data_IF_152590941474
#
_entry.id   IF_152590941474
#
_cell.length_a   1.000
_cell.length_b   1.000
_cell.length_c   1.000
_cell.angle_alpha   90.00
_cell.angle_beta   90.00
_cell.angle_gamma   90.00
#
_symmetry.space_group_name_H-M   'P 1'
#
loop_
_entity.id
_entity.type
_entity.pdbx_description
1 polymer ?
#
# COMPACT_ATOMS: atom_id res chain seq x y z
N UNK A 1 -1.67 -2.87 5.43
CA UNK A 1 -1.31 -1.23 5.67
C UNK A 1 -0.06 -0.05 5.29
N UNK A 2 1.10 -0.86 4.75
CA UNK A 2 1.78 -0.28 3.92
C UNK A 2 2.18 0.20 2.82
N UNK A 3 1.39 -0.79 1.86
CA UNK A 3 0.84 -0.98 0.53
C UNK A 3 -0.09 0.20 0.42
N UNK A 4 -1.00 0.57 1.39
CA UNK A 4 -1.88 1.68 1.16
C UNK A 4 -1.43 3.22 1.23
N UNK A 5 -0.75 2.98 2.26
CA UNK A 5 -0.01 4.72 2.64
C UNK A 5 0.80 5.19 1.98
N UNK A 6 1.65 4.12 0.96
CA UNK A 6 2.61 4.42 -0.28
C UNK A 6 1.59 5.05 -1.24
N UNK A 7 0.47 4.45 -1.62
CA UNK A 7 -0.41 4.46 -2.58
C UNK A 7 -0.79 6.09 -2.60
N UNK A 8 -1.32 6.47 -1.32
CA UNK A 8 -1.50 7.91 -0.95
C UNK A 8 -0.77 9.15 -1.15
N UNK A 9 0.41 8.54 -1.38
CA UNK A 9 1.56 9.47 -1.20
C UNK A 9 2.08 9.14 -2.49
N UNK A 10 2.05 8.47 -3.52
CA UNK A 10 2.41 8.79 -4.89
C UNK A 10 1.23 9.57 -5.93
N UNK A 11 0.19 9.62 -5.53
CA UNK A 11 -0.84 10.70 -6.33
C UNK A 11 -0.57 11.86 -5.60
N UNK A 12 -0.01 12.69 -5.99
CA UNK A 12 -0.57 13.92 -6.09
C UNK A 12 -2.17 13.99 -6.52
N UNK A 13 -2.98 14.48 -5.74
CA UNK A 13 -4.08 14.45 -6.16
C UNK A 13 -5.05 14.54 -7.33
N UNK A 14 -3.73 15.10 -8.58
CA UNK A 14 -3.73 15.18 -9.70
C UNK A 14 -2.70 15.00 -10.40
N UNK A 15 -2.15 13.77 -10.53
CA UNK A 15 -1.26 13.89 -11.29
C UNK A 15 -1.10 14.01 -12.59
N UNK A 16 -0.12 14.90 -13.18
CA UNK A 16 0.37 15.49 -14.43
C UNK A 16 0.94 14.43 -15.55
N UNK A 17 1.45 13.66 -15.43
CA UNK A 17 3.00 12.75 -15.53
C UNK A 17 1.51 11.97 -16.38
N UNK A 18 1.44 11.58 -17.97
CA UNK A 18 0.95 10.32 -18.41
C UNK A 18 1.16 8.72 -17.87
N UNK A 19 2.15 8.78 -17.35
CA UNK A 19 3.03 7.22 -16.69
C UNK A 19 2.06 7.27 -15.32
N UNK A 20 2.03 8.45 -14.57
CA UNK A 20 1.58 8.46 -13.55
C UNK A 20 -0.64 8.19 -13.30
N UNK A 21 -0.88 8.80 -14.46
CA UNK A 21 -2.03 8.65 -14.35
C UNK A 21 -2.03 7.25 -15.13
N UNK A 22 -1.33 6.64 -15.98
CA UNK A 22 -1.65 5.08 -16.58
C UNK A 22 -1.81 4.20 -15.09
N UNK A 23 -0.67 4.59 -14.05
CA UNK A 23 -0.53 4.10 -13.59
C UNK A 23 -1.87 3.83 -12.34
N UNK A 24 -2.22 4.92 -11.82
CA UNK A 24 -3.01 4.96 -11.34
C UNK A 24 -4.17 4.59 -11.37
N UNK A 25 -4.91 4.43 -13.07
CA UNK A 25 -5.82 4.01 -13.43
C UNK A 25 -5.56 2.28 -13.55
N UNK A 26 -4.97 1.42 -13.67
CA UNK A 26 -4.56 0.22 -13.27
C UNK A 26 -4.65 0.13 -11.92
N UNK A 27 -4.10 0.60 -10.94
CA UNK A 27 -4.34 0.60 -9.70
C UNK A 27 -5.87 0.62 -9.00
N UNK A 28 -6.58 1.49 -10.07
CA UNK A 28 -8.06 1.41 -9.67
C UNK A 28 -9.12 0.23 -10.01
N UNK A 29 -7.96 -0.38 -10.96
CA UNK A 29 -8.73 -1.70 -11.71
C UNK A 29 -8.22 -2.96 -10.97
N UNK A 30 -7.55 -2.74 -9.81
CA UNK A 30 -7.76 -3.69 -8.93
C UNK A 30 -8.12 -4.77 -8.01
N UNK A 31 -8.80 -3.71 -7.54
CA UNK A 31 -10.38 -4.63 -7.04
C UNK A 31 -11.62 -5.04 -8.27
N UNK A 32 -11.51 -5.13 -9.46
CA UNK A 32 -12.25 -5.18 -10.29
C UNK A 32 -12.34 -6.29 -11.61
N UNK A 33 -10.55 -6.63 -11.54
CA UNK A 33 -10.32 -7.95 -12.00
C UNK A 33 -9.27 -8.94 -11.64
N UNK A 34 -9.22 -9.89 -12.63
CA UNK A 34 -8.42 -10.99 -12.17
C UNK A 34 -6.82 -10.23 -11.71
N UNK A 35 -6.08 -11.72 -11.27
CA UNK A 35 -4.35 -11.36 -11.00
C UNK A 35 -4.16 -11.43 -12.38
N UNK A 36 -4.19 -12.16 -13.25
CA UNK A 36 -3.68 -12.33 -14.46
C UNK A 36 -3.84 -11.50 -14.96
N UNK A 37 -4.80 -10.61 -15.70
CA UNK A 37 -5.37 -9.07 -16.16
C UNK A 37 -4.17 -8.02 -15.63
N UNK A 38 -4.55 -8.13 -14.22
CA UNK A 38 -3.40 -6.97 -13.59
C UNK A 38 -1.86 -7.12 -13.57
N UNK A 39 -1.16 -8.89 -13.69
CA UNK A 39 -0.40 -8.87 -13.78
C UNK A 39 0.59 -8.69 -15.14
N UNK A 40 -0.83 -8.77 -16.34
CA UNK A 40 0.06 -8.72 -17.69
C UNK A 40 -0.29 -6.92 -18.23
N UNK A 41 -1.10 -6.12 -17.24
CA UNK A 41 -1.19 -5.18 -17.37
C UNK A 41 -0.41 -4.26 -16.53
N UNK A 42 0.33 -4.26 -15.39
CA UNK A 42 1.26 -3.65 -14.75
C UNK A 42 2.84 -3.73 -15.67
N UNK A 43 2.62 -5.60 -16.29
CA UNK A 43 3.86 -5.69 -16.85
C UNK A 43 3.65 -4.98 -18.10
N UNK A 44 2.95 -4.72 -19.02
CA UNK A 44 2.70 -4.13 -19.72
C UNK A 44 3.08 -2.32 -19.91
N UNK A 45 2.78 -2.00 -18.74
CA UNK A 45 3.10 -0.15 -18.29
C UNK A 45 4.40 -0.46 -18.26
N UNK A 46 4.93 -1.18 -17.30
CA UNK A 46 6.23 -1.39 -16.97
C UNK A 46 7.28 -1.28 -18.10
N UNK A 47 7.09 -2.09 -19.16
CA UNK A 47 7.89 -1.95 -20.51
C UNK A 47 7.59 -0.95 -21.41
N UNK A 48 6.18 -0.05 -21.68
CA UNK A 48 6.25 0.70 -21.87
C UNK A 48 7.03 1.97 -21.47
N UNK A 49 6.92 2.18 -20.21
CA UNK A 49 7.52 3.30 -19.01
C UNK A 49 9.01 3.19 -18.64
N UNK A 50 9.57 2.19 -19.32
CA UNK A 50 10.89 1.50 -18.77
C UNK A 50 11.52 2.44 -19.12
N UNK A 51 11.98 3.06 -20.55
CA UNK A 51 13.01 4.23 -20.48
C UNK A 51 12.83 5.67 -19.69
N UNK A 52 11.34 6.16 -19.56
CA UNK A 52 11.17 7.16 -18.92
C UNK A 52 11.20 7.16 -17.67
N UNK A 53 11.20 5.94 -16.70
CA UNK A 53 11.83 5.56 -15.56
C UNK A 53 12.69 5.34 -14.98
N UNK A 54 13.74 4.74 -16.12
CA UNK A 54 15.47 4.95 -16.44
C UNK A 54 16.04 6.54 -16.10
N UNK A 55 15.59 7.83 -16.63
CA UNK A 55 15.69 8.84 -16.69
C UNK A 55 16.56 9.23 -15.67
N UNK A 56 17.61 9.65 -14.99
CA UNK A 56 18.40 10.12 -14.44
C UNK A 56 18.92 11.86 -14.46
N UNK A 57 18.44 11.99 -13.44
CA UNK A 57 19.12 13.72 -13.31
C UNK A 57 19.94 13.75 -12.38
N UNK A 58 21.41 14.24 -12.65
CA UNK A 58 22.73 14.65 -12.24
C UNK A 58 22.38 16.06 -11.30
N UNK A 59 22.88 16.13 -10.47
CA UNK A 59 22.59 17.22 -9.15
C UNK A 59 23.85 18.29 -9.75
N UNK A 60 23.77 19.39 -9.80
CA UNK A 60 25.01 20.02 -10.49
C UNK A 60 25.90 20.54 -9.57
N UNK A 61 25.46 20.66 -8.14
CA UNK A 61 26.44 20.89 -6.86
C UNK A 61 26.63 19.58 -6.34
N UNK A 62 26.20 18.48 -6.56
CA UNK A 62 26.65 17.26 -5.57
C UNK A 62 27.33 16.08 -6.52
N UNK A 63 27.05 16.58 -7.85
CA UNK A 63 27.61 15.24 -8.95
C UNK A 63 26.87 13.90 -9.11
N UNK A 64 26.36 14.18 -7.83
CA UNK A 64 25.15 12.77 -7.22
C UNK A 64 24.51 12.57 -8.42
N UNK A 65 24.13 11.18 -9.23
CA UNK A 65 22.82 11.26 -9.84
C UNK A 65 21.82 10.00 -9.13
N UNK A 66 20.85 10.99 -9.73
CA UNK A 66 19.32 10.25 -8.78
C UNK A 66 18.22 10.26 -10.11
N UNK A 67 17.46 8.89 -9.95
CA UNK A 67 16.30 8.98 -10.71
C UNK A 67 15.40 10.14 -10.79
N UNK A 68 15.07 10.83 -11.84
CA UNK A 68 14.24 11.48 -11.91
C UNK A 68 12.97 11.40 -11.77
N UNK A 69 12.43 10.48 -11.92
CA UNK A 69 10.92 9.37 -11.20
C UNK A 69 10.97 8.72 -10.62
N UNK A 70 12.33 8.99 -9.40
CA UNK A 70 12.22 8.15 -8.77
C UNK A 70 11.09 8.06 -7.63
N UNK A 71 9.41 8.76 -7.48
CA UNK A 71 8.33 8.17 -6.72
C UNK A 71 7.72 7.09 -7.76
N UNK A 72 7.65 7.38 -8.73
CA UNK A 72 6.98 6.60 -9.40
C UNK A 72 7.60 5.20 -9.82
N UNK A 73 8.68 5.11 -9.93
CA UNK A 73 9.55 3.87 -9.55
C UNK A 73 9.45 3.07 -8.25
N UNK A 74 9.41 3.83 -7.21
CA UNK A 74 9.06 2.92 -6.02
C UNK A 74 7.67 2.88 -6.08
N UNK A 75 6.56 3.33 -6.74
CA UNK A 75 5.41 2.94 -6.98
C UNK A 75 5.11 1.64 -7.25
N UNK A 76 5.60 1.72 -8.65
CA UNK A 76 5.73 0.22 -9.62
C UNK A 76 6.19 -0.89 -8.48
N UNK A 77 7.59 -0.48 -8.09
CA UNK A 77 8.07 -1.48 -7.37
C UNK A 77 7.41 -2.17 -6.13
N UNK A 78 7.15 -0.83 -5.29
CA UNK A 78 5.79 -1.52 -4.30
C UNK A 78 4.28 -3.16 -4.54
N UNK A 79 4.11 -2.27 -5.79
CA UNK A 79 3.11 -3.04 -6.24
C UNK A 79 3.62 -4.39 -6.83
N UNK A 80 5.06 -4.36 -8.08
CA UNK A 80 4.98 -5.38 -7.88
C UNK A 80 6.05 -6.24 -6.89
N UNK A 81 6.78 -6.24 -5.92
CA UNK A 81 7.09 -6.92 -4.68
C UNK A 81 5.76 -7.43 -3.81
N UNK A 82 4.82 -6.37 -3.72
CA UNK A 82 3.31 -7.03 -3.01
C UNK A 82 2.39 -7.86 -4.15
N UNK A 83 2.58 -7.85 -4.88
CA UNK A 83 1.51 -8.64 -6.18
C UNK A 83 0.80 -9.53 -5.66
N UNK A 84 2.12 -10.72 -5.17
CA UNK A 84 1.36 -11.96 -4.25
C UNK A 84 0.09 -11.89 -3.43
N UNK A 85 0.64 -10.80 -2.33
CA UNK A 85 -0.24 -10.56 -1.44
C UNK A 85 -0.69 -9.94 -1.99
N UNK A 86 -2.14 -8.99 -2.72
CA UNK A 86 -2.60 -8.13 -3.20
C UNK A 86 -3.71 -9.10 -3.54
N UNK A 87 -3.68 -10.06 -4.12
CA UNK A 87 -4.48 -11.18 -4.95
C UNK A 87 -4.60 -12.27 -3.62
N UNK A 88 -4.25 -12.50 -2.42
CA UNK A 88 -4.74 -13.49 -1.34
C UNK A 88 -5.78 -14.00 -1.37
N UNK A 89 -6.96 -13.19 -1.74
CA UNK A 89 -8.45 -12.90 -1.30
C UNK A 89 -8.66 -13.52 -2.73
N UNK A 90 -8.31 -13.24 -3.83
CA UNK A 90 -8.67 -14.11 -5.02
C UNK A 90 -7.90 -15.84 -5.06
N UNK A 91 -6.71 -15.82 -4.45
CA UNK A 91 -6.19 -17.51 -4.08
C UNK A 91 -6.39 -18.14 -3.51
N UNK A 92 -7.42 -17.57 -2.20
CA UNK A 92 -7.86 -18.26 -1.18
C UNK A 92 -9.45 -17.18 -1.11
N UNK A 93 -10.26 -18.23 -1.81
CA UNK A 93 -11.76 -17.44 -1.63
C UNK A 93 -12.44 -18.59 0.09
N UNK A 94 -11.73 -19.50 -0.06
CA UNK A 94 -11.99 -20.23 1.08
C UNK A 94 -12.10 -19.58 2.46
N UNK A 95 -11.12 -18.72 2.61
CA UNK A 95 -10.72 -17.96 3.85
C UNK A 95 -11.67 -16.46 3.89
N UNK A 96 -12.92 -16.17 3.24
CA UNK A 96 -13.57 -15.24 2.98
C UNK A 96 -13.13 -14.05 3.47
N UNK A 97 -11.93 -13.94 2.73
CA UNK A 97 -11.23 -12.59 2.75
C UNK A 97 -11.96 -11.25 1.83
N UNK A 98 -12.05 -10.02 2.24
CA UNK A 98 -12.74 -9.00 1.64
C UNK A 98 -11.61 -8.11 0.57
N UNK A 99 -12.40 -8.48 -0.66
CA UNK A 99 -11.46 -7.59 -1.11
C UNK A 99 -11.10 -5.76 -1.12
N UNK A 100 -11.26 -5.61 0.25
CA UNK A 100 -11.54 -4.36 0.50
C UNK A 100 -10.73 -4.51 1.66
N UNK A 101 -9.33 -3.56 2.16
CA UNK A 101 -9.29 -2.99 3.25
C UNK A 101 -9.98 -2.31 4.40
N UNK A 102 -11.25 -2.06 4.21
CA UNK A 102 -11.88 -0.70 4.31
C UNK A 102 -12.58 -1.11 5.88
N UNK A 103 -12.42 -2.28 6.06
CA UNK A 103 -12.80 -3.19 7.58
C UNK A 103 -11.31 -2.71 8.39
N UNK A 104 -10.50 -3.51 7.79
CA UNK A 104 -8.55 -3.40 8.49
C UNK A 104 -8.33 -1.81 8.92
N UNK A 105 -9.24 -0.63 7.98
CA UNK A 105 -8.44 0.54 7.76
C UNK A 105 -9.65 1.55 8.86
N UNK A 106 -10.38 0.84 8.86
CA UNK A 106 -11.26 1.73 10.26
C UNK A 106 -11.20 1.38 11.48
N UNK A 107 -10.61 -0.43 11.04
CA UNK A 107 -9.91 -0.95 12.76
C UNK A 107 -8.91 -0.33 13.19
N UNK A 108 -7.40 0.18 12.54
CA UNK A 108 -6.25 1.12 12.71
C UNK A 108 -6.97 2.15 12.44
N UNK A 109 -8.03 2.92 12.46
CA UNK A 109 -8.45 4.24 12.86
C UNK A 109 -8.85 4.34 14.05
N UNK A 110 -9.99 3.32 14.09
CA UNK A 110 -10.20 3.32 15.74
C UNK A 110 -8.54 2.86 16.91
N UNK A 111 -8.18 1.95 16.35
CA UNK A 111 -6.53 1.85 17.41
C UNK A 111 -5.76 3.41 17.79
N UNK A 112 -5.76 4.23 16.38
CA UNK A 112 -5.10 5.10 16.19
C UNK A 112 -5.56 6.63 17.30
N UNK A 113 -6.92 6.68 17.12
CA UNK A 113 -7.49 7.36 17.40
C UNK A 113 -7.49 6.88 19.36
N UNK A 114 -7.92 6.10 19.82
CA UNK A 114 -7.59 5.78 21.20
C UNK A 114 -5.63 5.88 21.73
N UNK A 115 -4.98 5.79 20.97
CA UNK A 115 -3.47 5.83 21.55
C UNK A 115 -3.63 7.74 21.20
N UNK A 116 -4.09 7.93 20.63
CA UNK A 116 -3.96 9.45 20.15
C UNK A 116 -4.37 10.00 21.71
N UNK A 117 -5.27 9.44 22.26
CA UNK A 117 -6.44 10.29 23.36
C UNK A 117 -5.31 9.96 24.82
N UNK A 118 -4.32 8.81 24.77
CA UNK A 118 -3.35 8.59 25.54
C UNK A 118 -2.04 8.50 25.31
N UNK A 119 -1.41 10.12 24.46
CA UNK A 119 -0.18 10.16 23.89
C UNK A 119 0.97 9.98 25.48
N UNK A 120 0.57 10.80 26.38
CA UNK A 120 1.49 10.58 27.46
C UNK A 120 2.07 9.02 27.52
N UNK A 121 1.57 7.82 27.36
CA UNK A 121 1.75 6.32 27.25
C UNK A 121 3.36 5.96 27.08
N UNK A 122 4.18 5.24 28.25
CA UNK A 122 5.07 4.89 28.26
C UNK A 122 5.15 3.72 27.12
N UNK A 123 6.21 3.35 26.06
CA UNK A 123 6.28 2.39 24.87
C UNK A 123 5.87 1.10 25.49
N UNK A 124 5.72 0.64 26.47
CA UNK A 124 5.22 -0.96 27.64
C UNK A 124 4.42 -0.58 27.90
N UNK A 125 3.74 0.82 27.94
CA UNK A 125 2.17 0.58 28.31
C UNK A 125 1.61 0.57 26.96
N UNK A 126 1.90 1.34 25.60
CA UNK A 126 1.74 1.42 24.25
C UNK A 126 1.29 0.23 23.65
N UNK A 127 2.10 -0.88 24.22
CA UNK A 127 2.18 -2.30 23.61
C UNK A 127 1.38 -3.21 24.25
N UNK A 128 1.32 -3.17 25.68
CA UNK A 128 0.05 -3.46 26.36
C UNK A 128 -1.27 -3.19 25.98
N UNK A 129 -1.28 -1.68 25.75
CA UNK A 129 -2.88 -1.48 25.28
C UNK A 129 -3.29 -1.88 23.73
N UNK A 130 -2.15 -2.13 23.08
CA UNK A 130 -2.32 -2.29 21.32
C UNK A 130 -2.81 -3.68 21.64
N UNK A 131 -1.52 -4.60 22.96
CA UNK A 131 -2.37 -6.13 23.16
C UNK A 131 -3.57 -6.52 23.13
N UNK A 132 -3.85 -5.78 24.09
CA UNK A 132 -5.58 -5.93 25.17
C UNK A 132 -6.56 -5.46 24.30
N UNK A 133 -6.57 -4.17 23.04
CA UNK A 133 -7.17 -3.48 22.20
C UNK A 133 -7.20 -4.72 21.27
N UNK A 134 -6.39 -5.45 20.68
CA UNK A 134 -6.53 -6.57 19.76
C UNK A 134 -7.00 -8.10 20.27
N UNK A 135 -6.85 -8.46 21.19
CA UNK A 135 -7.37 -9.08 22.45
C UNK A 135 -9.40 -9.31 22.47
N UNK A 136 -9.32 -7.89 22.41
CA UNK A 136 -11.21 -7.51 23.19
C UNK A 136 -11.83 -7.65 21.57
N UNK A 137 -10.94 -7.69 20.52
CA UNK A 137 -11.32 -7.85 18.93
C UNK A 137 -11.19 -9.40 18.15
N UNK A 138 -10.78 -10.12 19.28
CA UNK A 138 -10.78 -11.47 18.69
C UNK A 138 -11.94 -12.27 18.62
N UNK A 139 -12.31 -13.54 18.71
CA UNK A 139 -13.15 -14.75 18.95
C UNK A 139 -12.95 -14.54 20.44
N UNK A 140 -14.08 -14.38 20.85
CA UNK A 140 -13.80 -14.67 22.55
C UNK A 140 -14.06 -16.22 22.66
N UNK A 141 -12.46 -16.36 23.23
CA UNK A 141 -11.87 -17.96 23.45
C UNK A 141 -13.44 -18.16 24.75
N UNK A 142 -13.92 -19.14 24.36
CA UNK A 142 -15.14 -19.28 25.14
C UNK A 142 -14.32 -20.60 26.57
N UNK A 143 -13.42 -19.43 27.43
CA UNK A 143 -13.41 -20.12 28.61
C UNK A 143 -14.13 -19.17 29.61
N UNK A 144 -15.11 -19.75 30.77
CA UNK A 144 -15.79 -19.53 31.49
C UNK A 144 -14.82 -18.55 32.74
#
# INVERSE_FOLDING_TARGET
>A
MIILKSYVEMASRKPKLPAAIELRQLTQMLKKTDKESFTGGLQLWHTKWKAFLAERTVESTTGKSRYTHGRLRSAHRSLSCNLPWLFTWYDYPELDIPNTTNAIDGYFADLKNKLRNHNGLSLTRKQKFIDEFLKACGPRDGNG
#
